data_IF_635431860128
#
_entry.id   IF_635431860128
#
_cell.length_a   1.000
_cell.length_b   1.000
_cell.length_c   1.000
_cell.angle_alpha   90.00
_cell.angle_beta   90.00
_cell.angle_gamma   90.00
#
_symmetry.space_group_name_H-M   'P 1'
#
loop_
_entity.id
_entity.type
_entity.pdbx_description
1 polymer ?
#
# COMPACT_ATOMS: atom_id res chain seq x y z
N UNK A 1 50.97 -42.44 -6.55
CA UNK A 1 50.66 -41.40 -6.09
C UNK A 1 49.46 -40.66 -7.08
N UNK A 2 48.46 -40.45 -6.13
CA UNK A 2 46.75 -40.14 -6.42
C UNK A 2 46.82 -38.88 -5.65
N UNK A 3 46.49 -37.95 -6.62
CA UNK A 3 46.45 -36.45 -6.12
C UNK A 3 44.63 -36.68 -5.66
N UNK A 4 44.43 -36.01 -4.30
CA UNK A 4 42.96 -35.48 -3.77
C UNK A 4 42.76 -34.86 -4.07
N UNK A 5 41.66 -34.86 -4.82
CA UNK A 5 40.61 -33.83 -5.17
C UNK A 5 39.97 -32.38 -4.18
N UNK A 6 40.38 -31.43 -4.16
CA UNK A 6 39.99 -30.71 -3.33
C UNK A 6 39.15 -29.99 -3.67
N UNK A 7 37.43 -30.93 -3.01
CA UNK A 7 36.53 -29.65 -3.33
C UNK A 7 36.20 -28.52 -2.77
N UNK A 8 35.83 -27.80 -3.34
CA UNK A 8 35.99 -26.32 -3.79
C UNK A 8 34.92 -26.04 -2.53
N UNK A 9 34.65 -25.47 -1.48
CA UNK A 9 33.67 -25.29 -0.48
C UNK A 9 32.93 -24.08 -0.83
N UNK A 10 32.05 -23.77 -1.90
CA UNK A 10 31.00 -22.41 -2.48
C UNK A 10 30.83 -22.00 -1.24
N UNK A 11 31.65 -21.21 -0.93
CA UNK A 11 31.00 -20.23 -0.18
C UNK A 11 29.82 -19.22 -0.24
N UNK A 12 28.77 -19.26 -0.20
CA UNK A 12 27.77 -18.80 -0.79
C UNK A 12 27.41 -17.61 0.72
N UNK A 13 27.81 -16.38 -0.18
CA UNK A 13 27.86 -15.30 0.63
C UNK A 13 26.29 -14.53 0.59
N UNK A 14 26.31 -15.01 2.29
CA UNK A 14 24.96 -14.72 3.16
C UNK A 14 25.10 -13.29 2.89
N UNK A 15 24.01 -12.89 1.99
CA UNK A 15 23.54 -11.39 1.76
C UNK A 15 22.72 -11.46 2.76
N UNK A 16 23.47 -10.03 3.63
CA UNK A 16 23.51 -9.65 4.91
C UNK A 16 22.08 -8.92 4.89
N UNK A 17 20.98 -9.55 5.53
CA UNK A 17 19.65 -8.61 5.22
C UNK A 17 19.99 -7.46 5.71
N UNK A 18 18.97 -6.00 4.67
CA UNK A 18 19.17 -5.00 5.61
C UNK A 18 17.96 -4.76 6.25
N UNK A 19 17.85 -3.88 7.04
CA UNK A 19 16.15 -3.27 7.52
C UNK A 19 15.29 -3.22 6.63
N UNK A 20 15.47 -2.34 5.38
CA UNK A 20 14.20 -2.53 4.18
C UNK A 20 13.61 -3.75 3.78
N UNK A 21 14.44 -4.99 3.85
CA UNK A 21 13.91 -6.28 3.42
C UNK A 21 13.00 -6.69 4.00
N UNK A 22 13.00 -6.28 5.58
CA UNK A 22 12.50 -7.03 6.81
C UNK A 22 10.84 -6.29 6.27
N UNK A 23 11.48 -4.63 6.19
CA UNK A 23 10.13 -3.56 6.36
C UNK A 23 9.30 -4.24 5.17
N UNK A 24 10.04 -4.44 4.11
CA UNK A 24 9.47 -5.37 2.13
C UNK A 24 8.33 -6.44 2.71
N UNK A 25 9.31 -7.18 3.60
CA UNK A 25 8.37 -8.70 4.12
C UNK A 25 7.62 -8.55 5.07
N UNK A 26 7.26 -7.80 5.87
CA UNK A 26 6.36 -7.28 6.51
C UNK A 26 5.23 -6.52 5.77
N UNK A 27 5.36 -5.94 4.93
CA UNK A 27 4.12 -5.01 3.91
C UNK A 27 4.05 -5.92 3.25
N UNK A 28 4.36 -6.70 2.60
CA UNK A 28 4.17 -7.77 1.59
C UNK A 28 3.01 -9.26 2.72
N UNK A 29 3.36 -9.13 3.48
CA UNK A 29 2.47 -10.27 4.95
C UNK A 29 1.62 -9.70 5.51
N UNK A 30 1.19 -8.30 5.25
CA UNK A 30 0.63 -7.25 5.80
C UNK A 30 -0.60 -7.49 4.44
N UNK A 31 -0.42 -7.29 3.65
CA UNK A 31 -1.46 -7.48 2.81
C UNK A 31 -2.14 -8.60 2.37
N UNK A 32 -1.27 -9.51 2.62
CA UNK A 32 -1.71 -10.85 2.13
C UNK A 32 -2.58 -11.71 3.57
N UNK A 33 -2.02 -11.62 4.82
CA UNK A 33 -2.64 -11.83 6.02
C UNK A 33 -2.58 -11.00 7.13
N UNK A 34 -2.98 -9.91 6.77
CA UNK A 34 -3.23 -8.90 7.84
C UNK A 34 -2.44 -8.52 8.71
N UNK A 35 -2.56 -7.48 9.61
CA UNK A 35 -1.97 -7.39 10.81
C UNK A 35 -1.19 -8.33 11.94
N UNK A 36 -2.36 -9.35 11.96
CA UNK A 36 -1.67 -10.60 12.70
C UNK A 36 -0.77 -11.22 12.14
N UNK A 37 -0.93 -11.48 11.05
CA UNK A 37 -0.10 -12.35 9.87
C UNK A 37 1.75 -11.73 10.18
N UNK A 38 1.52 -10.65 10.06
CA UNK A 38 2.94 -9.67 10.44
C UNK A 38 3.46 -9.89 12.04
N UNK A 39 3.99 -11.39 11.64
CA UNK A 39 5.04 -11.93 12.99
C UNK A 39 6.77 -12.09 12.77
N UNK A 40 7.23 -11.91 13.73
CA UNK A 40 8.85 -11.91 13.62
C UNK A 40 9.42 -13.34 13.06
N UNK A 41 8.64 -14.28 13.06
CA UNK A 41 8.79 -15.72 13.32
C UNK A 41 7.81 -15.81 11.58
N UNK A 42 6.85 -15.45 10.87
CA UNK A 42 6.20 -15.71 9.53
C UNK A 42 8.33 -14.41 9.21
N UNK A 43 8.04 -13.35 9.15
CA UNK A 43 9.08 -12.49 8.43
C UNK A 43 10.50 -13.60 8.34
N UNK A 44 10.92 -14.21 9.39
CA UNK A 44 12.38 -14.56 9.70
C UNK A 44 12.54 -16.20 8.93
N UNK A 45 11.14 -17.19 8.62
CA UNK A 45 11.07 -17.92 7.33
C UNK A 45 11.12 -17.26 6.49
N UNK A 46 9.99 -16.29 5.94
CA UNK A 46 10.31 -15.80 4.70
C UNK A 46 11.48 -15.56 3.88
N UNK A 47 12.43 -14.42 4.74
CA UNK A 47 13.54 -14.26 4.12
C UNK A 47 14.79 -15.66 4.87
N UNK A 48 14.08 -16.48 5.35
CA UNK A 48 15.50 -17.75 5.12
C UNK A 48 16.29 -17.09 6.28
N UNK A 49 15.95 -16.39 7.25
CA UNK A 49 17.64 -16.16 8.38
C UNK A 49 16.66 -16.27 9.28
N UNK A 50 16.88 -16.66 10.87
CA UNK A 50 17.17 -16.62 12.00
C UNK A 50 16.12 -15.67 12.46
N UNK A 51 15.53 -15.48 13.70
CA UNK A 51 15.08 -14.73 14.33
C UNK A 51 15.90 -13.67 14.96
N UNK A 52 17.06 -13.93 15.33
CA UNK A 52 18.18 -13.71 16.00
C UNK A 52 18.87 -12.22 14.44
N UNK A 53 18.68 -12.34 13.67
CA UNK A 53 18.68 -11.33 12.39
C UNK A 53 17.74 -10.47 12.94
N UNK A 54 16.73 -10.16 12.64
CA UNK A 54 15.54 -9.22 13.32
C UNK A 54 16.28 -8.17 14.29
N UNK A 55 16.56 -8.92 15.27
CA UNK A 55 17.04 -7.91 16.78
C UNK A 55 18.53 -7.17 16.28
N UNK A 56 18.92 -7.57 15.08
CA UNK A 56 19.92 -6.53 14.65
C UNK A 56 19.29 -4.99 14.13
N UNK A 57 18.24 -5.31 13.50
CA UNK A 57 17.74 -3.96 12.82
C UNK A 57 16.65 -3.54 13.57
N UNK A 58 15.69 -4.15 14.57
CA UNK A 58 14.40 -3.66 14.89
C UNK A 58 14.86 -4.14 16.46
N UNK A 59 14.69 -3.22 17.81
CA UNK A 59 13.78 -3.57 19.16
C UNK A 59 12.99 -4.77 19.20
N UNK A 60 11.97 -4.10 18.46
CA UNK A 60 10.81 -5.66 18.79
C UNK A 60 9.80 -5.25 17.33
N UNK A 61 8.91 -5.78 17.86
CA UNK A 61 7.85 -6.15 16.24
C UNK A 61 6.93 -4.95 16.77
N UNK A 62 6.83 -3.79 17.17
CA UNK A 62 6.07 -2.42 17.07
C UNK A 62 6.85 -1.33 16.33
N UNK A 63 8.36 -1.90 16.68
CA UNK A 63 9.10 -0.88 15.75
C UNK A 63 8.67 -1.14 14.79
N UNK A 64 9.21 -2.56 13.93
CA UNK A 64 8.83 -2.90 12.80
C UNK A 64 7.51 -2.33 12.47
N UNK A 65 6.69 -2.40 13.02
CA UNK A 65 5.15 -1.97 12.65
C UNK A 65 5.03 -0.35 12.48
N UNK A 66 5.51 0.55 12.92
CA UNK A 66 5.74 1.84 12.79
C UNK A 66 6.58 2.08 11.56
N UNK A 67 7.59 1.82 11.34
CA UNK A 67 8.23 1.56 10.35
C UNK A 67 7.45 1.09 9.08
N UNK A 68 6.68 -0.01 8.84
CA UNK A 68 5.97 0.22 7.98
C UNK A 68 4.80 0.42 7.73
N UNK A 69 4.18 1.38 8.69
CA UNK A 69 3.60 2.38 8.57
C UNK A 69 4.05 3.92 7.89
N UNK A 70 4.90 4.30 8.02
CA UNK A 70 5.81 5.13 7.94
C UNK A 70 5.93 4.93 6.29
N UNK A 71 6.57 4.03 5.99
CA UNK A 71 6.75 3.53 4.46
C UNK A 71 5.25 3.61 3.73
N UNK A 72 4.40 3.12 4.21
CA UNK A 72 2.65 3.05 3.59
C UNK A 72 2.49 4.56 3.66
N UNK A 73 2.71 4.84 4.25
CA UNK A 73 1.93 7.03 4.58
C UNK A 73 2.73 7.37 3.58
N UNK A 74 4.04 7.07 3.55
CA UNK A 74 5.19 8.00 2.29
C UNK A 74 4.83 7.83 0.62
N UNK A 75 4.36 5.85 0.69
CA UNK A 75 4.36 5.99 -0.16
C UNK A 75 2.94 6.63 -1.13
N UNK A 76 1.76 6.40 -0.40
CA UNK A 76 0.54 6.91 -0.71
C UNK A 76 0.54 8.24 -0.73
N UNK A 77 1.58 9.04 -0.06
CA UNK A 77 1.99 10.79 -0.29
C UNK A 77 3.05 10.46 -1.90
N UNK A 78 3.59 10.03 -2.10
CA UNK A 78 4.38 10.17 -3.44
C UNK A 78 3.70 9.55 -4.78
N UNK A 79 2.62 8.83 -4.64
CA UNK A 79 1.88 7.76 -5.27
C UNK A 79 1.12 9.65 -5.83
N UNK A 80 -0.09 10.12 -4.80
CA UNK A 80 -0.67 11.03 -5.01
C UNK A 80 -0.13 12.54 -5.59
N UNK A 81 1.29 12.68 -5.17
CA UNK A 81 2.18 13.88 -5.69
C UNK A 81 2.60 13.66 -7.18
N UNK A 82 2.88 12.20 -7.23
CA UNK A 82 3.56 11.80 -8.53
C UNK A 82 2.05 11.81 -9.67
N UNK A 83 0.88 11.37 -9.26
CA UNK A 83 -0.10 12.03 -10.01
C UNK A 83 -0.36 13.04 -10.30
N UNK A 84 -0.24 14.12 -9.48
CA UNK A 84 -0.31 15.59 -9.79
C UNK A 84 0.61 16.34 -10.58
N UNK A 85 1.97 16.20 -10.59
CA UNK A 85 3.10 16.54 -10.75
C UNK A 85 3.03 16.35 -12.60
N UNK A 86 3.04 14.85 -12.89
CA UNK A 86 2.85 14.36 -14.48
C UNK A 86 1.45 14.96 -15.51
N UNK A 87 1.27 16.06 -14.95
CA UNK A 87 -0.36 16.36 -15.76
C UNK A 87 -0.33 17.25 -16.59
N UNK A 88 0.48 17.30 -17.71
CA UNK A 88 -0.77 17.81 -18.70
C UNK A 88 -1.80 16.85 -19.41
N UNK A 89 -1.75 16.27 -18.77
CA UNK A 89 -3.10 15.21 -18.90
C UNK A 89 -4.51 15.58 -18.79
N UNK A 90 -5.34 14.60 -19.50
CA UNK A 90 -7.05 15.64 -19.61
C UNK A 90 -7.23 15.21 -17.78
N UNK A 91 -7.97 15.83 -16.85
CA UNK A 91 -8.73 15.63 -15.89
C UNK A 91 -9.44 14.12 -15.55
N UNK A 92 -9.80 14.03 -16.51
CA UNK A 92 -10.44 12.55 -16.94
C UNK A 92 -9.54 11.06 -16.90
N UNK A 93 -8.73 11.18 -17.55
CA UNK A 93 -7.46 10.57 -17.89
C UNK A 93 -6.53 10.48 -16.25
N UNK A 94 -6.55 11.64 -15.61
CA UNK A 94 -5.76 11.49 -14.38
C UNK A 94 -6.73 10.97 -13.05
N UNK A 95 -8.41 10.90 -13.84
CA UNK A 95 -9.11 10.14 -12.72
C UNK A 95 -8.95 8.26 -12.40
N UNK A 96 -9.24 8.03 -14.22
CA UNK A 96 -8.67 6.74 -14.32
C UNK A 96 -7.66 6.16 -13.83
N UNK A 97 -6.42 6.98 -13.97
CA UNK A 97 -5.10 6.38 -13.27
C UNK A 97 -5.48 6.68 -12.03
N UNK A 98 -5.81 6.88 -11.38
CA UNK A 98 -5.86 7.21 -9.87
C UNK A 98 -6.98 5.98 -9.70
N UNK A 99 -7.82 5.79 -9.99
CA UNK A 99 -8.57 4.36 -10.12
C UNK A 99 -8.10 3.23 -10.62
N UNK A 100 -6.93 3.10 -11.58
CA UNK A 100 -5.81 2.04 -11.88
C UNK A 100 -5.28 1.35 -10.76
N UNK A 101 -4.55 2.76 -10.48
CA UNK A 101 -3.71 2.60 -9.15
C UNK A 101 -4.56 2.33 -7.68
N UNK A 102 -5.77 2.53 -7.83
CA UNK A 102 -6.64 2.01 -6.21
C UNK A 102 -6.82 0.52 -6.40
N UNK A 103 -6.93 0.26 -7.54
CA UNK A 103 -7.25 -1.48 -8.16
C UNK A 103 -5.69 -2.12 -7.45
N UNK A 104 -4.56 -1.61 -8.02
CA UNK A 104 -3.07 -1.85 -7.69
C UNK A 104 -3.41 -2.29 -5.87
N UNK A 105 -3.22 -1.29 -5.13
CA UNK A 105 -2.67 -1.48 -4.17
C UNK A 105 -3.81 -2.11 -2.64
N UNK A 106 -5.41 -2.10 -3.58
CA UNK A 106 -6.34 -2.87 -2.87
C UNK A 106 -6.35 -3.64 -1.89
N UNK A 107 -5.22 -4.67 -2.10
CA UNK A 107 -5.07 -5.74 -0.96
C UNK A 107 -4.36 -5.31 0.39
N UNK A 108 -2.99 -4.17 -0.11
CA UNK A 108 -2.50 -3.43 1.05
C UNK A 108 -3.55 -2.25 1.87
N UNK A 109 -4.05 -1.74 1.08
CA UNK A 109 -5.02 -0.64 1.44
C UNK A 109 -5.88 -1.34 2.22
N UNK A 110 -6.95 -2.57 1.99
CA UNK A 110 -7.91 -3.15 2.79
C UNK A 110 -7.25 -3.87 4.10
N UNK A 111 -6.10 -4.21 4.05
CA UNK A 111 -4.98 -4.72 5.14
C UNK A 111 -5.10 -3.33 6.20
N UNK A 112 -4.52 -2.14 5.73
CA UNK A 112 -4.48 -0.95 6.25
C UNK A 112 -5.67 -0.56 6.89
N UNK A 113 -7.02 -0.74 6.65
CA UNK A 113 -7.97 0.03 6.86
C UNK A 113 -8.59 -1.40 8.18
N UNK A 114 -8.27 -2.20 7.88
CA UNK A 114 -8.71 -3.29 8.99
C UNK A 114 -7.63 -3.05 10.35
N UNK A 115 -6.28 -2.85 10.26
CA UNK A 115 -5.82 -2.23 11.31
C UNK A 115 -5.81 -0.69 11.88
N UNK A 116 -6.35 0.14 10.64
CA UNK A 116 -6.63 1.14 11.56
C UNK A 116 -8.22 0.85 12.49
N UNK A 117 -8.76 0.01 12.17
CA UNK A 117 -9.69 -0.19 13.47
C UNK A 117 -9.74 -0.25 15.10
N UNK A 118 -8.48 -0.60 15.05
CA UNK A 118 -7.82 -1.02 16.10
C UNK A 118 -6.78 -0.25 16.98
N UNK A 119 -5.86 0.01 15.97
CA UNK A 119 -4.84 1.13 15.79
C UNK A 119 -4.82 2.44 15.73
N UNK A 120 -4.43 3.49 16.15
CA UNK A 120 -4.57 4.69 16.81
C UNK A 120 -4.29 5.33 15.46
N UNK A 121 -2.62 5.01 15.78
CA UNK A 121 -2.10 4.99 14.66
C UNK A 121 -1.75 4.96 13.02
N UNK A 122 -2.17 3.40 12.82
CA UNK A 122 -2.72 3.26 11.90
C UNK A 122 -3.86 4.13 10.88
N UNK A 123 -5.14 4.37 12.27
CA UNK A 123 -6.70 5.57 12.25
C UNK A 123 -5.64 6.86 11.25
N UNK A 124 -4.73 6.97 11.84
CA UNK A 124 -4.22 8.44 11.46
C UNK A 124 -3.80 8.47 10.56
N UNK A 125 -2.22 7.31 10.15
CA UNK A 125 -2.35 7.15 8.55
C UNK A 125 -3.14 7.41 7.65
N UNK A 126 -4.42 6.39 7.37
CA UNK A 126 -5.21 5.92 7.06
C UNK A 126 -5.97 7.37 6.59
N UNK A 127 -6.27 8.32 7.58
CA UNK A 127 -6.90 9.49 7.11
C UNK A 127 -6.51 10.97 7.10
N UNK A 128 -5.06 10.31 6.83
CA UNK A 128 -3.58 11.35 6.33
C UNK A 128 -4.01 11.66 4.95
N UNK A 129 -3.58 10.16 4.63
CA UNK A 129 -3.87 9.34 2.90
C UNK A 129 -5.16 9.67 2.28
N UNK A 130 -6.16 9.26 2.80
CA UNK A 130 -7.46 10.06 2.24
C UNK A 130 -7.43 11.52 2.34
N UNK A 131 -7.16 12.17 3.06
CA UNK A 131 -7.19 13.87 2.92
C UNK A 131 -6.42 14.17 1.58
N UNK A 132 -5.35 13.56 1.62
CA UNK A 132 -4.99 14.02 0.28
C UNK A 132 -4.97 13.24 -1.02
N UNK A 133 -5.92 11.53 -0.86
CA UNK A 133 -6.35 11.87 -2.54
C UNK A 133 -7.76 12.36 -2.74
N UNK A 134 -8.29 12.71 -1.57
CA UNK A 134 -10.01 13.41 -1.89
C UNK A 134 -9.87 14.40 -2.39
N UNK A 135 -8.47 15.60 -1.65
CA UNK A 135 -7.83 16.50 -2.54
C UNK A 135 -7.67 16.59 -3.51
N UNK A 136 -7.26 15.73 -4.40
CA UNK A 136 -6.63 15.59 -5.55
C UNK A 136 -7.67 15.48 -6.38
N UNK A 137 -8.55 13.92 -5.80
CA UNK A 137 -9.75 13.93 -6.81
C UNK A 137 -11.12 14.98 -7.04
N UNK A 138 -10.66 15.50 -5.70
CA UNK A 138 -11.71 16.86 -5.89
C UNK A 138 -11.38 18.02 -6.98
N UNK A 139 -9.91 18.12 -6.56
CA UNK A 139 -9.18 19.48 -7.97
C UNK A 139 -9.51 18.79 -9.43
N UNK A 140 -9.22 17.61 -9.58
CA UNK A 140 -9.60 16.87 -11.38
C UNK A 140 -11.32 16.98 -11.37
N UNK A 141 -12.12 16.54 -10.57
CA UNK A 141 -13.32 17.02 -10.92
C UNK A 141 -13.72 18.56 -10.63
N UNK A 142 -13.24 19.98 -10.09
CA UNK A 142 -13.57 21.20 -10.68
C UNK A 142 -12.94 21.59 -11.80
N UNK A 143 -11.52 20.78 -12.05
CA UNK A 143 -11.27 20.93 -13.51
C UNK A 143 -12.19 20.97 -14.45
N UNK A 144 -12.86 19.40 -14.38
CA UNK A 144 -13.85 19.05 -15.36
C UNK A 144 -15.35 19.93 -15.07
N UNK A 145 -15.18 21.04 -14.44
CA UNK A 145 -17.02 22.11 -14.51
C UNK A 145 -17.40 21.86 -13.14
N UNK A 146 -17.32 20.64 -12.65
CA UNK A 146 -18.31 20.99 -11.41
C UNK A 146 -18.47 21.95 -10.48
N UNK A 147 -17.88 22.50 -10.14
CA UNK A 147 -17.47 22.93 -8.96
C UNK A 147 -16.89 23.04 -7.65
N UNK A 148 -16.36 23.22 -6.42
CA UNK A 148 -15.85 23.15 -5.62
C UNK A 148 -16.63 22.38 -4.33
N UNK A 149 -18.00 22.09 -4.54
CA UNK A 149 -18.49 21.54 -2.96
C UNK A 149 -19.11 20.27 -4.28
N UNK A 150 -20.12 20.16 -5.26
CA UNK A 150 -19.95 19.20 -6.27
C UNK A 150 -18.77 17.98 -5.98
N UNK A 151 -17.84 18.95 -6.63
CA UNK A 151 -16.48 18.14 -6.95
C UNK A 151 -16.32 17.55 -5.80
N UNK A 152 -16.18 17.94 -4.27
CA UNK A 152 -15.82 17.61 -3.12
C UNK A 152 -16.68 16.58 -2.42
N UNK A 153 -18.02 16.11 -2.92
CA UNK A 153 -19.00 15.50 -2.93
C UNK A 153 -18.76 14.53 -3.63
N UNK A 154 -18.65 13.96 -5.00
CA UNK A 154 -18.29 13.24 -6.07
C UNK A 154 -17.02 12.62 -5.79
N UNK A 155 -16.12 13.37 -5.05
CA UNK A 155 -14.42 13.01 -4.60
C UNK A 155 -14.77 11.85 -3.47
N UNK A 156 -15.58 12.32 -2.66
CA UNK A 156 -15.61 11.35 -1.41
C UNK A 156 -16.88 9.77 -1.87
N UNK A 157 -18.35 10.22 -2.79
CA UNK A 157 -18.66 8.91 -3.33
C UNK A 157 -17.86 7.98 -3.96
N UNK A 158 -16.61 8.55 -4.70
CA UNK A 158 -15.82 7.88 -5.45
C UNK A 158 -14.95 6.57 -4.46
N UNK A 159 -14.34 7.50 -3.46
CA UNK A 159 -13.47 6.93 -2.48
C UNK A 159 -14.31 6.04 -1.31
N UNK A 160 -15.36 6.21 -1.40
CA UNK A 160 -16.28 5.37 -0.93
C UNK A 160 -16.48 4.19 -1.23
N UNK A 161 -16.91 4.07 -2.56
CA UNK A 161 -17.55 3.20 -3.89
C UNK A 161 -15.96 2.52 -3.56
N UNK A 162 -15.11 3.02 -4.13
CA UNK A 162 -13.82 2.09 -4.14
C UNK A 162 -13.18 1.43 -2.73
N UNK A 163 -13.16 1.52 -1.37
CA UNK A 163 -13.29 0.92 -0.34
C UNK A 163 -14.29 0.62 -0.33
N UNK A 164 -15.86 0.33 -0.57
CA UNK A 164 -16.63 -0.63 -0.19
C UNK A 164 -16.09 -2.07 -1.25
N UNK A 165 -15.84 -1.86 -2.44
CA UNK A 165 -15.54 -2.71 -3.05
C UNK A 165 -14.77 -3.86 -2.66
N UNK A 166 -13.66 -3.08 -2.27
CA UNK A 166 -12.49 -4.54 -1.27
C UNK A 166 -12.92 -4.73 -0.10
N UNK A 167 -13.88 -3.91 0.52
CA UNK A 167 -14.18 -4.55 1.82
C UNK A 167 -15.37 -5.36 1.86
N UNK A 168 -16.61 -5.22 0.95
CA UNK A 168 -17.74 -6.32 0.48
C UNK A 168 -16.83 -7.72 0.14
N UNK A 169 -17.35 -8.84 0.92
CA UNK A 169 -17.10 -9.82 -0.12
C UNK A 169 -18.05 -10.27 -0.67
N UNK A 170 -18.09 -11.08 -2.07
CA UNK A 170 -18.52 -11.96 -2.98
C UNK A 170 -18.90 -10.65 -4.23
N UNK A 171 -18.63 -9.44 -4.23
CA UNK A 171 -18.57 -8.56 -5.19
C UNK A 171 -17.43 -8.89 -6.30
N UNK A 172 -17.23 -8.76 -7.82
CA UNK A 172 -16.57 -8.54 -8.83
C UNK A 172 -16.52 -7.32 -9.14
N UNK A 173 -15.22 -6.20 -8.37
CA UNK A 173 -15.64 -4.92 -8.29
C UNK A 173 -14.98 -4.53 -9.30
N UNK A 174 -14.53 -5.15 -10.55
CA UNK A 174 -13.89 -4.47 -11.61
C UNK A 174 -14.72 -3.90 -12.39
N UNK A 175 -16.34 -3.76 -12.81
CA UNK A 175 -17.15 -2.88 -13.20
C UNK A 175 -17.73 -2.09 -12.69
N UNK A 176 -17.53 -2.12 -11.00
CA UNK A 176 -17.99 -1.47 -10.28
C UNK A 176 -17.58 0.31 -10.52
N UNK A 177 -16.37 -0.56 -10.41
CA UNK A 177 -15.06 0.86 -10.08
C UNK A 177 -15.53 1.34 -11.20
N UNK A 178 -15.67 1.30 -12.86
CA UNK A 178 -15.49 1.65 -14.13
C UNK A 178 -16.75 2.41 -14.35
N UNK A 179 -17.91 2.06 -13.99
CA UNK A 179 -19.26 2.03 -13.84
C UNK A 179 -19.41 3.36 -12.94
N UNK A 180 -18.89 3.22 -11.57
CA UNK A 180 -18.72 4.55 -10.80
C UNK A 180 -18.69 5.72 -11.16
N UNK A 181 -16.88 5.69 -11.74
CA UNK A 181 -16.23 6.50 -12.48
C UNK A 181 -17.34 7.31 -13.80
N UNK A 182 -17.94 6.21 -14.67
CA UNK A 182 -19.12 7.08 -15.61
C UNK A 182 -20.03 7.24 -14.71
N UNK A 183 -20.73 7.26 -14.35
CA UNK A 183 -21.85 7.93 -13.89
C UNK A 183 -21.90 9.09 -12.74
N UNK A 184 -20.43 9.19 -11.89
CA UNK A 184 -19.57 10.38 -11.31
C UNK A 184 -19.73 11.19 -12.07
N UNK A 185 -19.11 10.83 -13.37
CA UNK A 185 -18.27 11.85 -14.18
C UNK A 185 -19.54 12.46 -15.22
N UNK A 186 -21.40 12.04 -15.27
CA UNK A 186 -22.29 12.28 -15.62
C UNK A 186 -22.69 13.80 -15.28
#
# INVERSE_FOLDING_TARGET
MTPRTRTARTSTARTRMARRDWIEAAYQELARAGERGVTINALAARLGVTKGSFYWHFTDRPELMRALLDRWAHERTDEVLGLSLGSTADPRERLRRIQALGREVAPIDRAMRLWAQHEPAAEEAVRHADRALLGHIAACLDDLGFGAEEARLRARLMLRSWVGGYLMPGEDGSDLYERTLEILLA
#
